data_IF_251494905388
#
_entry.id   IF_251494905388
#
_cell.length_a   1.000
_cell.length_b   1.000
_cell.length_c   1.000
_cell.angle_alpha   90.00
_cell.angle_beta   90.00
_cell.angle_gamma   90.00
#
_symmetry.space_group_name_H-M   'P 1'
#
loop_
_entity.id
_entity.type
_entity.pdbx_description
1 polymer ?
#
# COMPACT_ATOMS: atom_id res chain seq x y z
N UNK A 1 2.31 -19.84 -3.00
CA UNK A 1 2.48 -17.88 -2.78
C UNK A 1 2.07 -17.62 -1.88
N UNK A 2 2.43 -17.36 -0.61
CA UNK A 2 1.76 -16.56 0.66
C UNK A 2 0.81 -15.39 0.20
N UNK A 3 0.04 -15.00 0.62
CA UNK A 3 -1.32 -14.35 0.59
C UNK A 3 -1.00 -13.19 1.82
N UNK A 4 -1.47 -13.76 3.01
CA UNK A 4 -1.20 -13.18 4.10
C UNK A 4 -0.73 -14.42 5.65
N UNK A 5 -1.11 -13.60 6.58
CA UNK A 5 -1.39 -14.49 7.92
C UNK A 5 -2.42 -13.97 8.51
N UNK A 6 -3.48 -14.80 9.40
CA UNK A 6 -4.49 -14.69 10.07
C UNK A 6 -4.25 -14.33 11.46
N UNK A 7 -4.90 -13.07 11.81
CA UNK A 7 -4.69 -12.90 13.29
C UNK A 7 -6.25 -13.03 13.87
N UNK A 8 -6.32 -12.96 15.13
CA UNK A 8 -7.43 -12.40 15.88
C UNK A 8 -7.63 -11.28 16.44
N UNK A 9 -8.55 -10.38 16.50
CA UNK A 9 -8.29 -9.12 17.48
C UNK A 9 -7.86 -8.96 18.60
N UNK A 10 -7.68 -7.90 19.81
CA UNK A 10 -7.39 -7.98 21.13
C UNK A 10 -8.18 -8.75 21.55
N UNK A 11 -9.59 -8.12 21.10
CA UNK A 11 -10.75 -8.56 21.68
C UNK A 11 -11.70 -10.12 21.84
N UNK A 12 -10.94 -10.62 20.99
CA UNK A 12 -11.23 -11.91 20.93
C UNK A 12 -10.85 -12.78 22.39
N UNK A 13 -11.53 -13.75 22.88
CA UNK A 13 -11.42 -14.84 24.06
C UNK A 13 -10.11 -14.82 23.99
N UNK A 14 -9.19 -15.12 24.50
CA UNK A 14 -7.31 -15.93 24.80
C UNK A 14 -7.19 -17.38 24.35
N UNK A 15 -6.66 -17.46 23.60
CA UNK A 15 -6.08 -18.96 22.94
C UNK A 15 -5.68 -18.92 22.09
N UNK A 16 -5.02 -20.42 20.96
CA UNK A 16 -4.77 -20.54 19.94
C UNK A 16 -5.53 -20.58 19.53
N UNK A 17 -6.00 -20.00 17.87
CA UNK A 17 -6.74 -20.08 17.40
C UNK A 17 -6.11 -20.64 15.96
N UNK A 18 -7.50 -22.18 15.15
CA UNK A 18 -6.79 -22.58 14.29
C UNK A 18 -7.89 -21.92 13.79
N UNK A 19 -7.14 -21.85 12.04
CA UNK A 19 -8.03 -21.15 11.29
C UNK A 19 -8.13 -22.09 9.66
N UNK A 20 -9.35 -22.14 9.31
CA UNK A 20 -9.53 -22.98 8.01
C UNK A 20 -10.38 -22.37 7.31
N UNK A 21 -10.20 -22.74 5.86
CA UNK A 21 -11.50 -22.42 5.00
C UNK A 21 -12.82 -23.17 5.31
N UNK A 22 -13.63 -22.77 5.52
CA UNK A 22 -14.95 -23.50 5.43
C UNK A 22 -15.81 -23.15 4.60
N UNK A 23 -17.60 -23.95 4.28
CA UNK A 23 -18.31 -23.78 3.34
C UNK A 23 -19.23 -22.72 3.97
N UNK A 24 -19.89 -22.21 2.79
CA UNK A 24 -21.09 -21.21 2.48
C UNK A 24 -21.08 -19.96 2.26
N UNK A 25 -21.77 -19.21 1.99
CA UNK A 25 -22.12 -17.96 1.38
C UNK A 25 -20.47 -17.40 1.45
N UNK A 26 -20.01 -16.79 0.24
CA UNK A 26 -18.76 -16.49 -0.12
C UNK A 26 -17.47 -17.47 -0.18
N UNK A 27 -17.71 -18.43 -0.11
CA UNK A 27 -16.82 -19.67 -0.48
C UNK A 27 -16.60 -20.05 -1.71
N UNK A 28 -17.01 -19.29 -2.46
CA UNK A 28 -16.81 -19.89 -4.13
C UNK A 28 -15.27 -19.76 -4.51
N UNK A 29 -14.42 -19.11 -4.14
CA UNK A 29 -13.01 -19.00 -4.30
C UNK A 29 -12.02 -19.96 -3.42
N UNK A 30 -12.31 -20.74 -2.69
CA UNK A 30 -11.78 -21.57 -1.47
C UNK A 30 -10.77 -22.02 -2.12
N UNK A 31 -11.39 -22.87 -3.33
CA UNK A 31 -10.50 -24.26 -3.88
C UNK A 31 -9.30 -23.52 -4.46
N UNK A 32 -8.87 -22.10 -4.53
CA UNK A 32 -7.64 -21.57 -4.85
C UNK A 32 -6.84 -21.51 -3.85
N UNK A 33 -7.20 -21.88 -3.26
CA UNK A 33 -6.53 -21.34 -1.30
C UNK A 33 -6.25 -22.62 -0.72
N UNK A 34 -5.51 -22.63 0.51
CA UNK A 34 -4.97 -23.60 1.55
C UNK A 34 -4.52 -22.33 2.19
N UNK A 35 -4.61 -23.07 3.97
CA UNK A 35 -3.95 -22.74 4.99
C UNK A 35 -3.07 -23.29 5.68
N UNK A 36 -2.10 -22.84 6.07
CA UNK A 36 -0.86 -23.84 6.87
C UNK A 36 -0.25 -23.13 7.71
N UNK A 37 -0.48 -23.24 9.41
CA UNK A 37 0.23 -23.08 10.17
C UNK A 37 -0.40 -21.55 10.20
N UNK A 38 -1.70 -20.95 10.11
CA UNK A 38 -2.67 -19.69 10.49
C UNK A 38 -1.89 -18.65 9.20
N UNK A 39 -1.29 -19.45 7.81
CA UNK A 39 -0.65 -18.50 6.75
C UNK A 39 -1.71 -19.16 5.39
N UNK A 40 -2.21 -17.99 4.93
CA UNK A 40 -2.99 -18.45 3.36
C UNK A 40 -2.33 -18.17 2.46
N UNK A 41 -2.15 -19.87 1.54
CA UNK A 41 -1.16 -19.94 0.64
C UNK A 41 -2.88 -19.76 -0.93
N UNK A 42 -1.46 -19.97 -1.89
CA UNK A 42 -2.30 -19.77 -3.15
C UNK A 42 -2.21 -21.34 -3.60
N UNK A 43 -3.17 -22.02 -3.68
CA UNK A 43 -3.12 -23.47 -4.05
C UNK A 43 -3.70 -23.71 -5.56
N UNK A 44 -3.74 -22.67 -6.18
CA UNK A 44 -3.76 -22.50 -7.89
C UNK A 44 -3.51 -21.60 -8.35
N UNK A 45 -2.99 -21.43 -9.41
CA UNK A 45 -2.60 -20.16 -10.40
C UNK A 45 -4.09 -18.86 -10.41
N UNK A 46 -3.74 -17.62 -9.98
CA UNK A 46 -4.87 -16.35 -9.97
C UNK A 46 -4.66 -15.95 -11.38
N UNK A 47 -6.14 -15.26 -11.62
CA UNK A 47 -6.03 -14.64 -12.56
C UNK A 47 -6.07 -13.37 -12.36
N UNK A 48 -4.54 -12.69 -12.94
CA UNK A 48 -4.55 -11.23 -12.90
C UNK A 48 -5.98 -10.40 -13.09
N UNK A 49 -6.23 -9.34 -12.44
CA UNK A 49 -7.29 -8.42 -11.81
C UNK A 49 -8.70 -8.61 -11.56
N UNK A 50 -8.54 -10.67 -11.08
CA UNK A 50 -9.70 -10.52 -10.58
C UNK A 50 -10.04 -10.82 -9.31
N UNK A 51 -10.81 -10.52 -8.53
CA UNK A 51 -11.49 -10.53 -7.09
C UNK A 51 -11.75 -12.17 -7.16
N UNK A 52 -10.82 -12.55 -5.51
CA UNK A 52 -11.67 -13.75 -5.10
C UNK A 52 -12.21 -13.35 -3.71
N UNK A 53 -13.12 -14.29 -3.38
CA UNK A 53 -13.90 -14.57 -2.66
C UNK A 53 -13.49 -15.85 -1.64
N UNK A 54 -13.36 -15.66 -0.70
CA UNK A 54 -13.04 -16.91 0.87
C UNK A 54 -14.10 -16.85 1.81
N UNK A 55 -13.88 -17.83 2.39
CA UNK A 55 -14.98 -18.04 3.76
C UNK A 55 -14.16 -18.76 4.95
N UNK A 56 -14.08 -18.36 5.64
CA UNK A 56 -12.54 -18.46 6.74
C UNK A 56 -13.28 -18.60 8.28
N UNK A 57 -12.92 -19.54 8.87
CA UNK A 57 -13.72 -19.82 10.08
C UNK A 57 -12.14 -19.82 10.88
N UNK A 58 -11.97 -19.01 12.22
CA UNK A 58 -11.20 -19.07 13.08
C UNK A 58 -11.99 -19.60 14.08
N UNK A 59 -10.92 -20.72 14.97
CA UNK A 59 -12.23 -21.62 15.85
C UNK A 59 -10.98 -21.83 16.78
N UNK A 60 -10.76 -21.31 18.39
CA UNK A 60 -10.78 -21.93 19.22
C UNK A 60 -11.26 -22.79 20.47
N UNK A 61 -10.70 -23.12 21.90
CA UNK A 61 -11.61 -24.40 22.78
C UNK A 61 -13.01 -23.82 23.09
N UNK A 62 -13.19 -22.24 23.15
CA UNK A 62 -13.77 -20.84 23.85
C UNK A 62 -15.08 -20.70 22.62
N UNK A 63 -14.75 -20.22 21.54
CA UNK A 63 -14.82 -19.58 20.73
C UNK A 63 -14.97 -19.67 18.66
N UNK A 64 -16.03 -19.49 18.34
CA UNK A 64 -15.49 -20.03 16.95
C UNK A 64 -16.53 -18.23 15.98
N UNK A 65 -15.38 -18.05 15.35
CA UNK A 65 -16.17 -17.12 14.33
C UNK A 65 -15.45 -17.61 12.87
N UNK A 66 -16.41 -16.86 11.79
CA UNK A 66 -16.43 -16.91 10.51
C UNK A 66 -16.35 -15.58 9.94
N UNK A 67 -16.02 -15.75 8.55
CA UNK A 67 -15.85 -14.19 7.97
C UNK A 67 -15.34 -14.50 6.69
N UNK A 68 -16.07 -13.59 5.45
CA UNK A 68 -16.05 -13.72 4.29
C UNK A 68 -14.59 -12.62 3.96
N UNK A 69 -13.73 -12.98 3.25
CA UNK A 69 -12.41 -12.15 2.81
C UNK A 69 -12.52 -11.76 1.14
N UNK A 70 -12.26 -10.82 0.93
CA UNK A 70 -12.21 -10.69 -0.63
C UNK A 70 -10.25 -10.50 -0.93
N UNK A 71 -9.57 -11.18 -1.58
CA UNK A 71 -8.55 -11.18 -2.33
C UNK A 71 -8.52 -10.70 -3.17
N UNK A 72 -7.46 -9.75 -3.90
CA UNK A 72 -7.18 -8.75 -4.99
C UNK A 72 -5.99 -9.73 -5.62
N UNK A 73 -6.31 -10.50 -6.68
CA UNK A 73 -5.25 -10.67 -7.68
C UNK A 73 -4.85 -9.44 -8.34
N UNK A 74 -3.59 -8.54 -8.18
CA UNK A 74 -3.33 -7.86 -8.88
C UNK A 74 -2.13 -8.60 -9.43
N UNK A 75 -1.76 -7.91 -10.86
CA UNK A 75 -1.16 -8.20 -12.07
C UNK A 75 0.94 -8.01 -11.45
N UNK A 76 1.44 -8.25 -11.50
CA UNK A 76 2.89 -7.94 -11.53
C UNK A 76 3.34 -6.49 -11.92
N UNK A 77 3.33 -5.83 -10.72
CA UNK A 77 4.05 -4.23 -10.47
C UNK A 77 4.99 -4.37 -11.74
N UNK A 78 5.42 -3.19 -11.79
CA UNK A 78 6.78 -2.64 -12.18
C UNK A 78 8.35 -3.42 -11.48
N UNK A 79 8.61 -3.78 -12.10
CA UNK A 79 9.75 -4.94 -11.64
C UNK A 79 10.82 -4.30 -11.60
N UNK A 80 12.04 -3.38 -10.87
CA UNK A 80 13.48 -2.71 -11.06
C UNK A 80 14.48 -3.61 -10.45
N UNK A 81 14.67 -4.57 -11.82
CA UNK A 81 15.34 -6.11 -11.17
C UNK A 81 16.61 -5.56 -10.80
N UNK A 82 17.52 -4.36 -11.43
CA UNK A 82 18.59 -3.85 -11.10
C UNK A 82 18.77 -2.82 -11.21
N UNK A 83 20.25 -2.25 -10.01
CA UNK A 83 20.55 -1.15 -10.15
C UNK A 83 20.82 -0.02 -11.36
N UNK A 84 21.39 -0.89 -12.81
CA UNK A 84 21.79 0.20 -13.74
C UNK A 84 20.09 0.47 -14.46
N UNK A 85 19.19 -0.24 -13.83
CA UNK A 85 17.66 0.02 -14.42
C UNK A 85 17.37 1.66 -13.38
N UNK A 86 18.60 2.28 -13.46
CA UNK A 86 18.58 3.35 -12.59
C UNK A 86 17.25 4.59 -13.83
N UNK A 87 16.43 5.27 -12.97
CA UNK A 87 15.91 6.11 -14.24
C UNK A 87 16.56 6.99 -13.79
N UNK A 88 17.26 7.73 -14.84
CA UNK A 88 18.11 9.07 -14.77
C UNK A 88 16.64 10.73 -14.17
N UNK A 89 17.65 11.20 -13.30
CA UNK A 89 16.32 12.66 -13.17
C UNK A 89 16.33 12.92 -14.55
N UNK A 90 15.04 13.55 -14.98
CA UNK A 90 13.81 13.52 -16.06
C UNK A 90 13.92 12.61 -16.93
N UNK A 91 14.18 11.27 -16.64
CA UNK A 91 13.67 10.46 -17.36
C UNK A 91 12.57 9.37 -16.95
N UNK A 92 11.56 10.17 -16.24
CA UNK A 92 10.80 8.81 -15.71
C UNK A 92 10.38 7.06 -16.56
N UNK A 93 10.02 6.22 -15.59
CA UNK A 93 9.38 5.29 -16.01
C UNK A 93 8.26 5.95 -16.53
N UNK A 94 7.50 6.19 -18.22
CA UNK A 94 6.29 5.99 -18.44
C UNK A 94 5.70 4.75 -18.23
N UNK A 95 4.86 4.90 -17.30
CA UNK A 95 3.34 3.89 -16.96
C UNK A 95 2.77 4.57 -18.39
N UNK A 96 2.77 3.77 -19.38
CA UNK A 96 2.29 4.54 -20.16
C UNK A 96 1.75 3.38 -21.19
N UNK A 97 0.55 2.87 -20.36
CA UNK A 97 -0.52 2.80 -21.44
C UNK A 97 -1.61 4.01 -21.00
N UNK A 98 -1.68 4.69 -22.08
CA UNK A 98 -2.44 6.60 -22.23
C UNK A 98 -3.85 5.98 -21.61
N UNK A 99 -5.14 4.51 -20.97
CA UNK A 99 -5.89 4.55 -20.56
C UNK A 99 -5.62 4.48 -19.00
N UNK A 100 -4.22 3.96 -18.65
CA UNK A 100 -4.33 3.53 -17.36
C UNK A 100 -3.63 5.19 -16.75
N UNK A 101 -2.86 6.08 -17.62
CA UNK A 101 -2.62 7.37 -16.83
C UNK A 101 -4.14 7.94 -16.84
N UNK A 102 -4.95 8.16 -17.93
CA UNK A 102 -6.17 8.54 -18.15
C UNK A 102 -7.04 8.22 -16.75
N UNK A 103 -6.47 6.96 -16.42
CA UNK A 103 -7.58 6.84 -14.95
C UNK A 103 -7.38 7.55 -13.72
N UNK A 104 -5.65 7.30 -13.63
CA UNK A 104 -4.94 7.62 -12.39
C UNK A 104 -5.01 8.91 -11.87
N UNK A 105 -4.62 9.82 -13.69
CA UNK A 105 -4.77 11.10 -13.05
C UNK A 105 -6.52 11.63 -12.79
N UNK A 106 -7.49 11.18 -12.75
CA UNK A 106 -8.62 10.81 -12.31
C UNK A 106 -9.35 11.06 -10.51
N UNK A 107 -8.27 10.40 -10.08
CA UNK A 107 -8.38 9.61 -8.83
C UNK A 107 -8.68 10.78 -7.95
N UNK A 108 -9.77 10.85 -7.69
CA UNK A 108 -9.65 11.56 -6.02
C UNK A 108 -10.02 11.41 -5.10
N UNK A 109 -9.62 10.11 -4.38
CA UNK A 109 -9.21 9.31 -3.47
C UNK A 109 -8.65 7.75 -3.76
N UNK A 110 -8.38 6.90 -2.39
CA UNK A 110 -7.49 5.47 -3.20
C UNK A 110 -6.47 5.38 -2.22
N UNK A 111 -6.21 4.15 -2.54
CA UNK A 111 -5.00 3.89 -1.86
C UNK A 111 -4.01 3.57 -2.66
N UNK A 112 -2.58 4.32 -2.64
CA UNK A 112 -1.27 3.60 -3.00
C UNK A 112 -1.00 2.94 -2.50
N UNK A 113 -0.62 1.83 -2.90
CA UNK A 113 -0.09 0.15 -1.78
C UNK A 113 1.69 0.00 -2.86
N UNK A 114 2.46 -0.08 -2.34
CA UNK A 114 3.58 -0.28 -2.78
C UNK A 114 4.66 -1.46 -1.66
N UNK A 115 4.98 -2.50 -2.90
CA UNK A 115 5.50 -3.25 -2.06
C UNK A 115 6.91 -3.21 -2.53
N UNK A 116 8.02 -3.26 -1.73
CA UNK A 116 9.68 -2.78 -2.08
C UNK A 116 10.80 -3.20 -1.29
N UNK A 117 11.91 -3.62 -1.92
CA UNK A 117 13.12 -4.47 -1.08
C UNK A 117 14.52 -3.13 -1.14
N UNK A 118 14.20 -1.96 -0.13
CA UNK A 118 15.27 -1.38 0.01
C UNK A 118 16.46 -1.77 -0.11
N UNK A 119 17.25 -1.23 -0.87
CA UNK A 119 18.87 -1.29 -1.46
C UNK A 119 19.96 -0.60 -1.18
N UNK A 120 19.47 0.21 -0.32
CA UNK A 120 20.25 2.05 -0.37
C UNK A 120 19.33 2.58 1.29
N UNK A 121 20.37 2.66 1.99
CA UNK A 121 19.97 3.62 3.14
C UNK A 121 20.32 5.15 2.50
N UNK A 122 20.77 5.86 1.74
CA UNK A 122 21.25 6.96 0.99
C UNK A 122 19.84 7.75 0.85
N UNK A 123 19.89 9.00 0.77
CA UNK A 123 19.04 9.76 0.37
C UNK A 123 17.43 9.72 0.73
N UNK A 124 16.75 10.25 0.05
CA UNK A 124 15.60 10.58 -0.22
C UNK A 124 15.36 9.61 -1.53
N UNK A 125 14.41 8.12 -1.34
CA UNK A 125 13.95 7.16 -1.84
C UNK A 125 12.69 7.43 -2.39
N UNK A 126 12.08 7.99 -3.52
CA UNK A 126 10.44 8.15 -4.03
C UNK A 126 10.50 6.93 -4.56
N UNK A 127 8.95 6.46 -3.79
CA UNK A 127 8.21 5.54 -4.11
C UNK A 127 7.03 5.44 -4.75
N UNK A 128 6.27 6.49 -5.18
CA UNK A 128 5.31 7.03 -5.51
C UNK A 128 5.50 8.67 -6.04
N UNK A 129 4.90 9.05 -7.24
CA UNK A 129 5.07 10.69 -7.44
C UNK A 129 4.33 10.89 -8.58
N UNK A 130 3.40 12.39 -8.49
CA UNK A 130 2.57 12.57 -9.68
C UNK A 130 2.90 14.04 -9.67
N UNK A 131 2.98 14.78 -10.73
CA UNK A 131 3.49 16.23 -10.83
C UNK A 131 2.41 16.98 -12.00
N UNK A 132 2.42 18.17 -12.02
CA UNK A 132 1.55 18.69 -12.70
C UNK A 132 2.70 19.15 -14.02
N UNK A 133 3.92 18.94 -13.68
CA UNK A 133 5.36 18.70 -14.57
C UNK A 133 5.54 20.80 -14.67
N UNK A 134 4.93 21.15 -14.01
CA UNK A 134 5.25 23.20 -13.90
C UNK A 134 6.26 23.13 -12.82
N UNK A 135 7.05 24.23 -13.01
CA UNK A 135 7.98 24.79 -12.51
C UNK A 135 8.02 25.88 -11.57
N UNK A 136 8.43 26.18 -10.57
CA UNK A 136 8.57 27.41 -9.42
C UNK A 136 6.87 27.75 -8.61
N UNK A 137 6.15 28.59 -8.70
CA UNK A 137 4.98 28.67 -7.63
C UNK A 137 3.58 27.70 -8.60
N UNK A 138 3.77 27.51 -9.95
CA UNK A 138 2.89 26.55 -10.53
C UNK A 138 3.00 25.15 -10.13
N UNK A 139 4.27 24.67 -9.47
CA UNK A 139 4.52 23.54 -9.32
C UNK A 139 3.30 22.41 -8.52
N UNK A 140 3.06 21.61 -8.66
CA UNK A 140 2.03 20.64 -7.81
C UNK A 140 2.51 19.35 -8.00
N UNK A 141 2.87 19.14 -6.78
CA UNK A 141 3.36 17.15 -6.74
C UNK A 141 2.22 16.62 -5.34
N UNK A 142 2.22 15.72 -5.81
CA UNK A 142 2.09 14.38 -4.72
C UNK A 142 3.22 13.56 -4.51
N UNK A 143 3.46 13.48 -3.67
CA UNK A 143 4.91 12.58 -3.52
C UNK A 143 4.84 11.63 -2.50
N UNK A 144 5.43 10.14 -2.79
CA UNK A 144 5.39 9.43 -1.37
C UNK A 144 6.99 8.89 -1.30
N UNK A 145 7.77 8.82 -0.48
CA UNK A 145 8.99 8.57 -0.26
C UNK A 145 9.59 7.90 1.14
N UNK A 146 10.96 7.38 1.18
CA UNK A 146 11.47 7.20 2.40
C UNK A 146 12.36 7.78 2.39
N UNK A 147 13.14 8.10 3.83
CA UNK A 147 14.43 8.42 3.92
C UNK A 147 14.83 7.88 5.11
N UNK A 148 16.06 7.91 5.45
CA UNK A 148 17.36 7.02 6.17
C UNK A 148 16.40 7.06 7.49
N UNK A 149 17.08 5.82 7.97
CA UNK A 149 16.73 5.65 9.74
C UNK A 149 15.23 5.35 9.62
N UNK A 150 14.74 4.78 8.28
CA UNK A 150 13.07 4.00 8.40
C UNK A 150 12.01 5.17 8.16
N UNK A 151 12.14 6.36 8.08
CA UNK A 151 11.10 7.54 7.82
C UNK A 151 10.22 7.25 6.31
N UNK A 152 8.78 7.05 6.89
CA UNK A 152 8.06 7.00 5.73
C UNK A 152 7.36 8.42 5.63
N UNK A 153 7.00 8.94 4.56
CA UNK A 153 7.16 10.47 4.52
C UNK A 153 5.60 10.44 3.17
N UNK A 154 5.18 11.64 3.42
CA UNK A 154 4.35 12.12 2.19
C UNK A 154 4.46 13.79 2.00
N UNK A 155 4.81 13.98 1.11
CA UNK A 155 5.26 16.10 0.45
C UNK A 155 3.47 15.82 -0.72
N UNK A 156 2.93 17.44 -0.19
CA UNK A 156 1.88 17.44 -1.06
C UNK A 156 2.24 18.53 -1.17
N UNK A 157 2.21 19.16 -2.67
CA UNK A 157 2.81 20.76 -3.06
C UNK A 157 1.53 21.49 -3.81
N UNK A 158 1.04 22.71 -3.26
CA UNK A 158 -0.43 22.96 -4.34
C UNK A 158 0.33 24.60 -4.91
N UNK A 159 -0.81 25.10 -5.82
CA UNK A 159 -0.43 26.44 -6.52
C UNK A 159 0.88 27.41 -5.51
N UNK A 160 0.55 27.34 -4.33
CA UNK A 160 1.14 28.79 -3.59
C UNK A 160 2.83 28.46 -3.33
N UNK A 161 3.18 27.44 -4.04
CA UNK A 161 4.49 26.55 -3.28
C UNK A 161 4.36 26.06 -1.70
N UNK A 162 3.19 25.94 -1.34
CA UNK A 162 3.63 25.53 0.63
C UNK A 162 3.68 24.10 0.04
N UNK A 163 4.62 23.42 0.74
CA UNK A 163 4.96 22.56 1.10
C UNK A 163 4.29 22.00 2.25
N UNK A 164 3.47 21.27 2.14
CA UNK A 164 2.30 20.02 3.10
C UNK A 164 3.12 18.81 3.28
N UNK A 165 4.07 18.79 4.19
CA UNK A 165 4.62 17.34 4.25
C UNK A 165 4.07 16.80 5.72
N UNK A 166 3.62 15.12 5.95
CA UNK A 166 3.81 14.32 6.88
C UNK A 166 4.44 13.46 7.09
N UNK A 167 4.79 13.04 8.09
CA UNK A 167 6.34 11.94 8.30
C UNK A 167 5.52 10.96 9.16
N UNK A 168 5.80 9.68 9.29
CA UNK A 168 6.20 9.15 10.51
C UNK A 168 7.47 8.28 10.87
N UNK A 169 8.00 8.45 11.69
CA UNK A 169 9.26 8.08 12.04
C UNK A 169 9.83 6.70 12.20
N UNK A 170 11.01 6.21 11.86
CA UNK A 170 10.66 4.11 12.81
C UNK A 170 9.55 3.39 11.61
N UNK A 171 9.11 4.19 10.50
CA UNK A 171 7.85 3.19 10.18
C UNK A 171 8.06 2.13 9.53
N UNK A 172 9.03 2.57 8.58
CA UNK A 172 9.67 1.00 7.56
C UNK A 172 11.27 0.16 8.13
N UNK A 173 11.08 -1.04 7.68
CA UNK A 173 12.59 -1.41 7.76
C UNK A 173 13.42 -1.17 7.18
N UNK A 174 14.51 0.17 7.60
CA UNK A 174 15.61 0.52 6.45
C UNK A 174 16.90 -0.63 6.30
N UNK A 175 17.25 -0.69 5.39
CA UNK A 175 18.95 -1.12 5.09
C UNK A 175 19.60 -0.47 5.70
N UNK A 176 20.56 -0.89 6.19
CA UNK A 176 21.57 -0.31 7.20
C UNK A 176 22.46 -1.42 6.65
N UNK A 177 23.65 -0.88 6.03
CA UNK A 177 25.04 -1.66 6.38
C UNK A 177 24.69 -2.99 4.99
N UNK A 178 24.16 -3.04 3.58
CA UNK A 178 24.28 -3.44 2.85
C UNK A 178 23.28 -5.04 2.77
N UNK A 179 22.21 -5.07 3.91
CA UNK A 179 20.94 -5.85 4.28
C UNK A 179 19.97 -4.85 3.96
N UNK A 180 19.48 -6.22 2.25
CA UNK A 180 18.03 -5.26 1.76
C UNK A 180 17.10 -5.88 2.93
N UNK A 181 16.22 -4.44 3.12
CA UNK A 181 14.92 -4.52 3.92
C UNK A 181 13.65 -4.90 2.80
N UNK A 182 12.87 -5.67 3.22
CA UNK A 182 11.82 -5.60 2.26
C UNK A 182 10.69 -4.88 3.24
N UNK A 183 9.56 -4.36 2.81
CA UNK A 183 8.04 -3.38 3.14
C UNK A 183 7.30 -3.53 2.11
N UNK A 184 5.93 -3.28 3.08
CA UNK A 184 4.98 -2.86 2.53
C UNK A 184 4.55 -1.68 2.90
N UNK A 185 4.13 -0.81 2.07
CA UNK A 185 3.85 0.24 3.04
C UNK A 185 2.07 0.72 1.76
N UNK A 186 1.25 1.34 2.48
CA UNK A 186 0.23 2.07 2.00
C UNK A 186 -0.06 3.54 2.12
N UNK A 187 -0.58 4.26 1.33
CA UNK A 187 -1.39 5.39 1.52
C UNK A 187 -2.20 5.83 0.90
N UNK A 188 -3.54 5.64 2.24
CA UNK A 188 -4.69 5.68 2.04
C UNK A 188 -5.01 7.15 1.87
N UNK A 189 -6.03 7.88 1.03
CA UNK A 189 -6.30 9.00 0.93
C UNK A 189 -7.96 8.89 0.92
N UNK A 190 -8.28 9.42 1.96
CA UNK A 190 -10.13 8.76 2.24
C UNK A 190 -10.61 10.40 1.92
N UNK A 191 -11.42 11.30 1.42
CA UNK A 191 -12.07 12.11 0.19
C UNK A 191 -13.21 12.71 1.12
N UNK A 192 -13.84 11.35 1.54
CA UNK A 192 -15.40 11.62 2.87
C UNK A 192 -14.88 12.18 4.17
N UNK A 193 -13.51 11.48 4.98
CA UNK A 193 -13.43 11.83 5.97
C UNK A 193 -12.17 12.70 6.00
N UNK A 194 -11.70 13.23 5.00
CA UNK A 194 -10.69 14.45 4.58
C UNK A 194 -9.83 13.93 5.70
N UNK A 195 -9.23 12.58 5.29
CA UNK A 195 -8.07 12.30 6.14
C UNK A 195 -7.22 11.26 5.09
N UNK A 196 -5.58 11.89 5.60
CA UNK A 196 -4.90 10.42 5.17
C UNK A 196 -4.29 9.46 6.08
N UNK A 197 -4.09 8.10 6.06
CA UNK A 197 -3.40 7.49 6.82
C UNK A 197 -2.66 6.79 6.18
N UNK A 198 -1.61 6.71 6.72
CA UNK A 198 0.13 5.74 6.86
C UNK A 198 -0.11 4.36 7.27
N UNK A 199 0.35 3.32 6.15
CA UNK A 199 0.53 2.23 7.00
C UNK A 199 2.26 1.50 6.36
N UNK A 200 2.33 0.61 7.46
CA UNK A 200 3.70 0.51 6.97
C UNK A 200 3.60 -1.17 7.33
N UNK A 201 3.70 -2.03 6.87
CA UNK A 201 4.29 -3.89 6.96
C UNK A 201 2.75 -3.87 7.94
N UNK A 202 1.62 -3.86 7.42
CA UNK A 202 0.37 -4.00 7.90
C UNK A 202 0.28 -3.07 8.88
N UNK A 203 0.63 -2.34 9.85
CA UNK A 203 0.59 -1.15 10.79
C UNK A 203 -0.08 0.05 10.36
N UNK A 204 -0.72 0.53 11.06
CA UNK A 204 -1.17 2.15 11.03
C UNK A 204 -0.42 3.01 11.73
N UNK A 205 0.69 3.50 11.01
CA UNK A 205 1.65 4.37 11.37
C UNK A 205 1.26 5.97 11.64
N UNK A 206 0.75 6.48 10.81
CA UNK A 206 0.11 7.90 11.40
C UNK A 206 -1.47 8.01 10.12
N UNK A 207 -2.27 8.80 11.21
CA UNK A 207 -2.99 9.62 10.25
C UNK A 207 -3.21 10.65 10.76
N UNK A 208 -3.52 11.52 9.38
CA UNK A 208 -3.71 13.37 9.15
C UNK A 208 -4.74 13.77 9.23
N UNK A 209 -4.93 14.84 9.51
CA UNK A 209 -6.35 15.54 8.82
C UNK A 209 -5.46 16.52 7.58
N UNK A 210 -6.36 16.04 6.74
CA UNK A 210 -6.57 16.93 5.73
C UNK A 210 -6.35 18.81 5.67
N UNK A 211 -7.33 18.94 6.86
CA UNK A 211 -7.35 20.55 6.99
C UNK A 211 -6.39 20.83 7.79
N UNK A 212 -5.23 20.29 8.59
CA UNK A 212 -3.79 20.61 8.98
C UNK A 212 -3.22 21.24 7.62
N UNK A 213 -3.53 20.40 6.68
CA UNK A 213 -2.23 20.90 5.68
C UNK A 213 -3.16 21.67 4.50
N UNK A 214 -4.26 22.19 4.94
CA UNK A 214 -4.62 23.84 4.39
C UNK A 214 -5.93 22.76 2.88
N UNK A 215 -6.65 21.64 3.65
CA UNK A 215 -7.19 21.07 2.51
C UNK A 215 -7.11 19.70 2.38
N UNK A 216 -8.46 18.77 1.76
CA UNK A 216 -7.64 17.64 0.82
C UNK A 216 -7.61 17.64 -0.67
N UNK A 217 -6.56 17.20 -0.59
CA UNK A 217 -5.96 17.30 -2.55
C UNK A 217 -5.43 15.68 -2.32
N UNK A 218 -5.88 15.25 -3.77
CA UNK A 218 -5.05 13.95 -4.44
C UNK A 218 -4.85 13.93 -5.82
N UNK A 219 -4.71 13.05 -6.67
CA UNK A 219 -4.15 12.93 -7.30
C UNK A 219 -5.01 14.26 -8.66
N UNK A 220 -5.79 14.19 -8.61
CA UNK A 220 -7.00 14.67 -9.63
C UNK A 220 -7.15 16.29 -9.75
N UNK A 221 -6.85 16.46 -8.11
CA UNK A 221 -6.11 17.92 -7.89
C UNK A 221 -4.92 18.24 -8.15
N UNK A 222 -3.78 17.47 -8.46
CA UNK A 222 -2.42 17.67 -8.81
C UNK A 222 -2.30 17.91 -10.01
N UNK A 223 -2.87 16.97 -10.87
CA UNK A 223 -2.74 16.63 -12.23
C UNK A 223 -3.70 17.52 -13.43
N UNK A 224 -4.89 18.24 -12.76
CA UNK A 224 -5.85 18.96 -12.98
C UNK A 224 -5.56 20.59 -13.46
#
# INVERSE_FOLDING_TARGET
>A
TTVGTFTVNEMAPEGNYVFSLCTGEGDTHNPYFAIENGVLKTAKKLEEGKTYTIRLKAKNAEAEKEKIFKIYAVGRGLVFRKEDQKIAVGSPVELSTKDYAEKLMKLEEGTILVHYTSTSDQAIQSLFSVSNAKAGHENRHFHVYIRPEGVLGCEIRNESAMNYGFKAANAVKADYKGKPAENIIALQADKEKGTYQLFANGEKVLTVDAAALGGYRFISEITG
#
